data_IF_586916885133
#
_entry.id   IF_586916885133
#
_cell.length_a   1.000
_cell.length_b   1.000
_cell.length_c   1.000
_cell.angle_alpha   90.00
_cell.angle_beta   90.00
_cell.angle_gamma   90.00
#
_symmetry.space_group_name_H-M   'P 1'
#
loop_
_entity.id
_entity.type
_entity.pdbx_description
1 polymer ?
#
# COMPACT_ATOMS: atom_id res chain seq x y z
N UNK A 1 20.34 7.25 -7.76
CA UNK A 1 19.39 7.37 -8.40
C UNK A 1 19.81 8.71 -8.63
N UNK A 2 19.87 9.49 -10.00
CA UNK A 2 20.04 10.30 -10.51
C UNK A 2 18.24 11.59 -10.11
N UNK A 3 19.08 12.47 -9.55
CA UNK A 3 18.52 13.80 -9.71
C UNK A 3 18.25 14.20 -10.84
N UNK A 4 17.07 14.64 -11.35
CA UNK A 4 16.29 14.61 -12.89
C UNK A 4 16.11 16.29 -12.34
N UNK A 5 16.63 17.44 -12.45
CA UNK A 5 16.08 18.96 -12.55
C UNK A 5 15.27 18.66 -13.77
N UNK A 6 14.18 19.73 -12.79
CA UNK A 6 12.69 19.65 -13.58
C UNK A 6 12.60 21.11 -13.69
N UNK A 7 12.67 21.78 -14.94
CA UNK A 7 12.95 23.22 -15.39
C UNK A 7 11.53 23.77 -14.48
N UNK A 8 12.10 25.38 -14.32
CA UNK A 8 10.54 25.86 -13.35
C UNK A 8 11.10 25.75 -12.24
N UNK A 9 11.96 25.62 -11.90
CA UNK A 9 12.33 25.83 -10.00
C UNK A 9 11.34 24.96 -8.64
N UNK A 10 11.45 23.87 -9.44
CA UNK A 10 11.28 22.21 -8.60
C UNK A 10 12.50 22.18 -7.84
N UNK A 11 12.29 21.76 -7.23
CA UNK A 11 13.27 20.91 -6.34
C UNK A 11 13.12 19.76 -6.87
N UNK A 12 14.17 18.86 -6.72
CA UNK A 12 14.10 17.76 -7.15
C UNK A 12 14.76 16.83 -6.34
N UNK A 13 13.97 17.26 -4.96
CA UNK A 13 14.17 16.86 -3.67
C UNK A 13 12.93 15.38 -3.30
N UNK A 14 11.76 15.61 -3.92
CA UNK A 14 10.53 14.72 -3.80
C UNK A 14 10.26 14.15 -5.42
N UNK A 15 10.04 12.88 -5.62
CA UNK A 15 9.66 12.25 -6.26
C UNK A 15 8.12 11.83 -6.24
N UNK A 16 7.01 11.78 -6.78
CA UNK A 16 5.71 11.62 -6.46
C UNK A 16 5.41 9.96 -6.92
N UNK A 17 4.91 9.51 -5.33
CA UNK A 17 4.92 7.60 -5.44
C UNK A 17 6.32 7.02 -5.48
N UNK A 18 7.46 7.59 -5.10
CA UNK A 18 8.85 7.47 -5.50
C UNK A 18 9.02 7.15 -3.97
N UNK A 19 8.65 6.55 -2.98
CA UNK A 19 9.69 6.01 -1.86
C UNK A 19 10.48 5.71 -1.66
N UNK A 20 11.67 6.15 -0.71
CA UNK A 20 12.93 5.29 -0.40
C UNK A 20 13.20 4.44 0.05
N UNK A 21 12.27 3.74 0.47
CA UNK A 21 12.37 2.46 1.08
C UNK A 21 11.32 1.60 0.73
N UNK A 22 11.15 0.38 -0.19
CA UNK A 22 9.82 -0.39 0.02
C UNK A 22 10.78 -1.94 -0.08
N UNK A 23 9.91 -2.54 1.00
CA UNK A 23 10.87 -3.93 1.61
C UNK A 23 9.22 -4.83 1.93
N UNK A 24 9.51 -6.09 1.30
CA UNK A 24 8.04 -7.34 1.02
C UNK A 24 8.80 -8.28 0.97
N UNK A 25 8.25 -9.27 2.26
CA UNK A 25 8.70 -10.02 2.82
C UNK A 25 7.68 -11.69 2.77
N UNK A 26 7.73 -12.83 2.50
CA UNK A 26 6.72 -13.68 2.22
C UNK A 26 7.55 -14.67 3.11
N UNK A 27 6.55 -15.24 3.92
CA UNK A 27 6.54 -16.64 4.88
C UNK A 27 5.50 -17.55 4.30
N UNK A 28 5.23 -18.85 3.80
CA UNK A 28 4.99 -19.75 3.61
C UNK A 28 5.60 -20.90 4.30
N UNK A 29 4.40 -21.86 4.77
CA UNK A 29 4.62 -23.18 5.45
C UNK A 29 3.60 -24.40 5.08
N UNK A 30 3.92 -24.93 4.50
CA UNK A 30 3.08 -26.13 3.96
C UNK A 30 2.98 -27.20 5.36
N UNK A 31 1.81 -27.24 6.01
CA UNK A 31 1.72 -28.50 6.68
C UNK A 31 1.00 -29.59 6.60
N UNK A 32 0.87 -29.86 4.91
CA UNK A 32 0.21 -31.28 4.43
C UNK A 32 -0.98 -31.02 3.83
N UNK A 33 -1.67 -31.06 5.04
CA UNK A 33 -3.22 -30.49 4.89
C UNK A 33 -3.44 -29.03 4.65
N UNK A 34 -2.91 -28.43 4.78
CA UNK A 34 -3.21 -27.21 4.60
C UNK A 34 -1.54 -26.13 4.79
N UNK A 35 -1.75 -24.98 3.87
CA UNK A 35 -0.85 -24.19 3.92
C UNK A 35 -0.99 -22.90 4.38
N UNK A 36 -0.31 -22.49 4.70
CA UNK A 36 -0.59 -21.20 5.76
C UNK A 36 0.91 -19.80 4.50
N UNK A 37 0.10 -18.64 4.72
CA UNK A 37 1.16 -17.90 3.84
C UNK A 37 0.65 -16.77 4.91
N UNK A 38 2.05 -15.82 4.87
CA UNK A 38 2.03 -14.66 5.37
C UNK A 38 2.65 -13.62 4.87
N UNK A 39 2.26 -12.66 4.20
CA UNK A 39 2.95 -11.32 3.23
C UNK A 39 2.73 -9.94 4.19
N UNK A 40 4.05 -9.67 4.46
CA UNK A 40 4.10 -7.89 4.80
C UNK A 40 4.93 -7.28 4.02
N UNK A 41 4.77 -5.82 4.07
CA UNK A 41 4.68 -4.99 2.70
C UNK A 41 5.16 -3.76 3.30
N UNK A 42 6.34 -3.15 3.14
CA UNK A 42 6.73 -1.81 4.21
C UNK A 42 6.72 -0.80 2.84
N UNK A 43 5.75 0.17 2.72
CA UNK A 43 6.22 1.18 1.85
C UNK A 43 6.65 2.48 2.94
N UNK A 44 7.91 2.69 2.85
CA UNK A 44 7.86 4.04 3.20
C UNK A 44 7.74 5.19 2.95
N UNK A 45 7.73 6.34 3.94
CA UNK A 45 6.98 7.69 3.19
C UNK A 45 7.69 8.07 2.05
N UNK A 46 6.78 8.80 1.77
CA UNK A 46 6.94 9.88 0.25
C UNK A 46 5.91 10.73 -0.30
N UNK A 47 6.38 11.68 -1.10
CA UNK A 47 5.46 12.72 -1.60
C UNK A 47 4.59 12.02 -2.83
N UNK A 48 3.02 12.88 -2.77
CA UNK A 48 2.19 12.12 -4.26
C UNK A 48 2.67 13.59 -4.78
N UNK A 49 3.11 14.31 -4.91
CA UNK A 49 2.80 15.24 -6.17
C UNK A 49 4.60 15.78 -5.71
N UNK A 50 5.05 16.36 -6.83
CA UNK A 50 6.53 16.99 -6.70
C UNK A 50 6.90 18.36 -6.43
N UNK A 51 5.82 18.91 -5.14
CA UNK A 51 5.90 20.56 -4.66
C UNK A 51 7.45 20.12 -4.09
N UNK A 52 8.06 21.72 -4.56
CA UNK A 52 8.74 22.15 -3.37
C UNK A 52 8.46 22.32 -2.36
N UNK A 53 10.17 21.86 -1.31
CA UNK A 53 10.02 21.85 -0.09
C UNK A 53 9.01 23.48 0.64
N UNK A 54 9.11 24.10 -0.30
CA UNK A 54 9.22 25.34 0.44
C UNK A 54 7.48 25.96 0.03
N UNK A 55 6.83 25.27 -0.65
CA UNK A 55 5.57 24.79 -0.88
C UNK A 55 4.50 24.59 0.07
N UNK A 56 3.66 25.43 0.34
CA UNK A 56 2.40 24.88 1.81
C UNK A 56 2.09 22.89 1.60
N UNK A 57 2.36 23.25 0.12
CA UNK A 57 1.14 21.59 -0.57
C UNK A 57 2.78 20.61 -0.27
N UNK A 58 3.55 20.83 -0.19
CA UNK A 58 4.23 20.01 0.21
C UNK A 58 3.87 18.78 1.47
N UNK A 59 3.89 20.13 2.28
CA UNK A 59 3.29 18.98 3.53
C UNK A 59 2.12 18.31 3.29
N UNK A 60 1.12 19.09 2.87
CA UNK A 60 -0.65 18.09 2.68
C UNK A 60 -0.59 17.44 1.67
N UNK A 61 0.86 17.02 1.23
CA UNK A 61 0.64 15.69 0.22
C UNK A 61 1.49 15.15 0.38
N UNK A 62 2.26 14.72 1.78
CA UNK A 62 2.82 13.93 2.19
C UNK A 62 2.24 12.68 2.48
N UNK A 63 2.89 10.95 2.38
CA UNK A 63 2.27 10.04 2.62
C UNK A 63 3.55 9.47 3.65
N UNK A 64 2.39 8.97 4.67
CA UNK A 64 3.28 8.24 5.60
C UNK A 64 3.83 7.00 5.49
N UNK A 65 4.88 6.73 5.89
CA UNK A 65 5.02 5.05 5.85
C UNK A 65 3.58 4.43 5.83
N UNK A 66 3.71 3.13 5.17
CA UNK A 66 2.66 2.00 5.73
C UNK A 66 3.14 0.58 5.50
N UNK A 67 2.69 -0.37 6.89
CA UNK A 67 2.92 -1.33 6.59
C UNK A 67 1.90 -2.41 6.80
N UNK A 68 1.48 -3.03 5.80
CA UNK A 68 0.66 -3.95 5.50
C UNK A 68 0.68 -5.24 5.63
N UNK A 69 0.02 -6.26 6.54
CA UNK A 69 0.32 -7.26 7.11
C UNK A 69 -0.85 -7.96 6.04
N UNK A 70 -0.71 -9.52 5.07
CA UNK A 70 -1.61 -10.11 4.70
C UNK A 70 -1.29 -11.90 5.13
N UNK A 71 -2.99 -12.25 5.18
CA UNK A 71 -2.67 -13.50 5.84
C UNK A 71 -3.52 -14.44 4.67
N UNK A 72 -3.48 -15.86 4.62
CA UNK A 72 -3.69 -16.74 3.72
C UNK A 72 -3.49 -17.57 4.40
N UNK A 73 -4.63 -18.61 3.96
CA UNK A 73 -4.78 -20.30 5.02
C UNK A 73 -5.34 -21.18 3.39
N UNK A 74 -5.04 -22.33 2.94
CA UNK A 74 -5.02 -22.71 1.72
C UNK A 74 -5.51 -24.25 2.23
N UNK A 75 -6.06 -24.76 1.69
CA UNK A 75 -6.40 -26.13 2.06
C UNK A 75 -7.39 -26.98 0.95
N UNK A 76 -7.05 -28.28 0.75
CA UNK A 76 -7.57 -28.85 -0.29
C UNK A 76 -8.63 -30.07 0.11
N UNK A 77 -9.89 -30.02 1.16
CA UNK A 77 -10.07 -31.06 2.05
C UNK A 77 -10.74 -32.43 1.15
N UNK A 78 -11.00 -31.99 -0.44
CA UNK A 78 -11.27 -33.01 -1.27
C UNK A 78 -10.57 -32.89 -2.35
N UNK A 79 -10.15 -33.81 -3.37
CA UNK A 79 -9.16 -34.08 -4.24
C UNK A 79 -10.15 -32.64 -5.59
N UNK A 80 -11.15 -32.63 -5.64
CA UNK A 80 -11.83 -31.56 -6.20
C UNK A 80 -12.29 -30.70 -5.79
N UNK A 81 -11.80 -30.09 -4.52
CA UNK A 81 -12.19 -28.86 -3.79
C UNK A 81 -11.21 -28.31 -3.33
N UNK A 82 -10.63 -26.82 -3.37
CA UNK A 82 -9.83 -26.08 -2.84
C UNK A 82 -10.73 -24.63 -1.96
N UNK A 83 -10.01 -24.82 -0.57
CA UNK A 83 -10.80 -23.50 0.24
C UNK A 83 -9.39 -22.46 0.62
N UNK A 84 -9.62 -21.13 0.31
CA UNK A 84 -8.62 -20.40 0.29
C UNK A 84 -8.92 -19.29 1.59
N UNK A 85 -8.87 -19.19 2.85
CA UNK A 85 -9.06 -18.13 3.61
C UNK A 85 -8.12 -17.40 3.37
N UNK A 86 -8.80 -15.91 3.50
CA UNK A 86 -7.48 -14.60 3.20
C UNK A 86 -8.19 -13.63 4.25
N UNK A 87 -7.15 -12.68 4.63
CA UNK A 87 -7.33 -11.54 5.64
C UNK A 87 -6.45 -10.67 5.06
N UNK A 88 -6.99 -9.79 4.16
CA UNK A 88 -5.91 -8.41 3.61
C UNK A 88 -6.01 -7.38 4.76
N UNK A 89 -4.82 -6.74 5.20
CA UNK A 89 -4.62 -5.89 5.93
C UNK A 89 -4.95 -6.29 7.12
N UNK A 90 -4.78 -7.48 7.56
CA UNK A 90 -4.46 -8.21 9.10
C UNK A 90 -4.31 -7.26 9.98
N UNK A 91 -3.16 -6.14 10.32
CA UNK A 91 -3.02 -5.29 11.50
C UNK A 91 -3.77 -4.09 10.99
N UNK A 92 -4.99 -3.77 10.43
CA UNK A 92 -6.42 -2.85 10.07
C UNK A 92 -5.12 -1.56 9.94
N UNK A 93 -4.24 -1.62 9.47
CA UNK A 93 -3.72 -0.14 9.54
C UNK A 93 -4.10 0.66 8.03
N UNK A 94 -4.39 1.85 8.52
CA UNK A 94 -4.88 2.87 7.88
C UNK A 94 -4.02 3.78 6.75
N UNK A 95 -4.03 4.25 5.91
CA UNK A 95 -3.07 4.46 4.81
C UNK A 95 -3.84 5.40 3.51
N UNK A 96 -2.87 6.22 3.22
CA UNK A 96 -3.45 7.16 2.00
C UNK A 96 -3.16 6.49 0.89
N UNK A 97 -3.71 6.38 -0.17
CA UNK A 97 -3.49 5.44 -1.68
C UNK A 97 -3.25 6.86 -2.65
N UNK A 98 -4.11 7.61 -2.50
CA UNK A 98 -4.06 8.84 -3.41
C UNK A 98 -4.53 10.29 -2.43
N UNK A 99 -4.08 11.02 -3.00
CA UNK A 99 -4.71 12.42 -2.73
C UNK A 99 -4.41 13.70 -3.59
N UNK A 100 -5.90 14.24 -3.61
CA UNK A 100 -5.75 15.27 -4.46
C UNK A 100 -5.70 16.87 -3.40
N UNK A 101 -4.36 17.47 -3.77
CA UNK A 101 -4.72 18.92 -3.34
C UNK A 101 -5.09 19.65 -3.91
N UNK A 102 -6.15 20.61 -3.09
CA UNK A 102 -6.48 21.95 -3.42
C UNK A 102 -5.90 23.56 -2.70
N UNK A 103 -5.64 24.14 -3.94
CA UNK A 103 -5.05 25.46 -4.05
C UNK A 103 -5.33 25.90 -2.86
N UNK A 104 -4.84 27.47 -3.01
CA UNK A 104 -5.20 28.03 -1.71
C UNK A 104 -6.63 29.39 -2.14
N UNK A 105 -6.99 28.90 -3.34
CA UNK A 105 -8.59 29.46 -3.57
C UNK A 105 -10.09 28.67 -3.07
N UNK A 106 -9.63 27.16 -2.89
CA UNK A 106 -9.92 26.35 -2.18
C UNK A 106 -9.72 25.83 -0.79
N UNK A 107 -9.08 26.96 -0.28
CA UNK A 107 -8.99 26.65 1.67
C UNK A 107 -7.63 26.02 1.86
N UNK A 108 -6.76 25.75 0.46
CA UNK A 108 -5.94 24.86 1.37
C UNK A 108 -6.26 23.55 1.65
N UNK A 109 -6.85 23.17 1.32
CA UNK A 109 -7.41 21.66 1.31
C UNK A 109 -6.62 20.16 0.31
N UNK A 110 -6.84 19.23 1.22
CA UNK A 110 -5.94 17.74 0.48
C UNK A 110 -7.12 16.92 0.68
N UNK A 111 -7.87 16.34 -0.34
CA UNK A 111 -8.77 15.35 -0.24
C UNK A 111 -7.88 13.91 -0.31
N UNK A 112 -8.06 12.91 0.81
CA UNK A 112 -7.19 11.94 0.47
C UNK A 112 -7.90 10.76 0.50
N UNK A 113 -7.63 9.90 -0.43
CA UNK A 113 -8.26 8.25 -0.18
C UNK A 113 -7.13 7.48 0.19
N UNK A 114 -7.90 7.01 0.95
CA UNK A 114 -7.73 5.60 1.97
C UNK A 114 -7.29 4.57 1.37
N UNK A 115 -6.43 3.55 1.56
CA UNK A 115 -6.66 1.84 1.32
C UNK A 115 -7.83 1.33 1.84
N UNK A 116 -7.92 0.81 1.51
CA UNK A 116 -9.18 -0.96 2.17
C UNK A 116 -8.82 -1.42 3.91
N UNK A 117 -9.75 -1.04 4.64
CA UNK A 117 -9.27 -1.68 5.81
C UNK A 117 -9.47 -3.31 5.95
N UNK A 118 -8.98 -4.13 7.11
CA UNK A 118 -9.13 -4.68 7.63
C UNK A 118 -9.96 -5.67 6.45
N UNK A 119 -9.96 -6.86 5.90
CA UNK A 119 -10.79 -7.13 4.76
C UNK A 119 -10.79 -8.83 5.16
N UNK A 120 -11.62 -9.44 5.00
CA UNK A 120 -12.02 -10.53 5.51
C UNK A 120 -12.44 -11.56 4.23
N UNK A 121 -11.93 -13.07 3.65
CA UNK A 121 -12.95 -13.56 2.54
C UNK A 121 -12.41 -14.83 2.46
N UNK A 122 -12.74 -16.09 1.61
CA UNK A 122 -13.15 -16.87 1.51
C UNK A 122 -13.14 -17.04 0.18
N UNK A 123 -11.99 -17.58 -0.67
CA UNK A 123 -12.39 -18.26 -1.72
C UNK A 123 -13.08 -19.81 -2.13
N UNK A 124 -13.54 -20.72 -2.95
CA UNK A 124 -14.06 -21.94 -3.17
C UNK A 124 -13.85 -22.34 -4.46
N UNK A 125 -13.33 -23.13 -4.59
CA UNK A 125 -13.06 -23.84 -5.98
C UNK A 125 -13.49 -25.03 -5.53
N UNK A 126 -14.39 -25.60 -7.19
CA UNK A 126 -14.95 -26.67 -7.38
C UNK A 126 -14.87 -26.95 -8.37
N UNK A 127 -14.20 -28.64 -8.72
CA UNK A 127 -13.80 -28.90 -9.58
C UNK A 127 -14.76 -30.17 -9.99
N UNK A 128 -15.30 -29.81 -10.75
CA UNK A 128 -16.68 -31.01 -11.29
C UNK A 128 -15.99 -31.98 -12.12
#
# INVERSE_FOLDING_TARGET
TESVMAPDGFAPELFPYAPETMIYASLEKDFGNYRVRLDHSRVGEHNAFPYSSSDPRSALTHVEERNITDFRLMTSPMDNLDLTFWIKNLNDASYVVNMIPFGPGFGQLTLDFYGHPRTIGMDLYYKF
#
